data_IF_150724848045
#
_entry.id   IF_150724848045
#
_cell.length_a   1.000
_cell.length_b   1.000
_cell.length_c   1.000
_cell.angle_alpha   90.00
_cell.angle_beta   90.00
_cell.angle_gamma   90.00
#
_symmetry.space_group_name_H-M   'P 1'
#
loop_
_entity.id
_entity.type
_entity.pdbx_description
1 polymer ?
#
# COMPACT_ATOMS: atom_id res chain seq x y z
N UNK A 1 -15.09 9.29 -16.62
CA UNK A 1 -15.40 8.40 -18.15
C UNK A 1 -16.03 7.94 -17.41
N UNK A 2 -17.82 7.67 -17.81
CA UNK A 2 -18.55 6.24 -17.07
C UNK A 2 -18.38 5.27 -17.97
N UNK A 3 -17.83 3.97 -17.22
CA UNK A 3 -17.80 2.70 -17.55
C UNK A 3 -18.74 2.00 -18.17
N UNK A 4 -19.21 1.73 -19.54
CA UNK A 4 -19.85 1.06 -20.26
C UNK A 4 -20.23 -0.37 -19.69
N UNK A 5 -20.83 -0.69 -18.91
CA UNK A 5 -20.45 -1.91 -18.66
C UNK A 5 -21.24 -2.82 -19.30
N UNK A 6 -22.11 -2.30 -20.27
CA UNK A 6 -23.07 -3.21 -21.30
C UNK A 6 -22.06 -3.92 -22.49
N UNK A 7 -20.81 -3.88 -22.49
CA UNK A 7 -20.02 -4.87 -23.41
C UNK A 7 -18.89 -5.22 -23.13
N UNK A 8 -18.84 -5.68 -21.42
CA UNK A 8 -17.76 -6.23 -20.48
C UNK A 8 -18.01 -7.83 -20.65
N UNK A 9 -19.75 -8.21 -20.65
CA UNK A 9 -19.49 -9.69 -20.18
C UNK A 9 -19.43 -10.51 -21.34
N UNK A 10 -18.30 -10.92 -21.85
CA UNK A 10 -18.33 -12.05 -22.73
C UNK A 10 -17.70 -13.46 -22.01
N UNK A 11 -18.41 -14.73 -22.88
CA UNK A 11 -17.84 -16.00 -22.21
C UNK A 11 -17.56 -16.81 -23.51
N UNK A 12 -16.42 -17.66 -22.56
CA UNK A 12 -15.39 -18.47 -23.76
C UNK A 12 -16.32 -19.55 -24.21
N UNK A 13 -16.48 -19.72 -25.89
CA UNK A 13 -17.15 -20.74 -26.31
C UNK A 13 -16.92 -21.80 -26.09
N UNK A 14 -17.73 -23.04 -25.32
CA UNK A 14 -17.46 -24.32 -24.98
C UNK A 14 -17.94 -25.18 -26.41
N UNK A 15 -17.51 -26.55 -26.15
CA UNK A 15 -18.56 -27.03 -27.18
C UNK A 15 -19.94 -27.42 -27.30
N UNK A 16 -20.10 -27.04 -25.81
CA UNK A 16 -21.53 -27.69 -25.58
C UNK A 16 -22.64 -26.09 -26.34
N UNK A 17 -21.69 -25.11 -26.26
CA UNK A 17 -22.57 -23.46 -26.99
C UNK A 17 -22.86 -23.92 -28.37
N UNK A 18 -21.14 -24.25 -28.63
CA UNK A 18 -21.40 -24.51 -30.39
C UNK A 18 -22.43 -25.35 -30.72
N UNK A 19 -22.84 -26.75 -30.01
CA UNK A 19 -23.53 -28.00 -30.37
C UNK A 19 -25.19 -27.67 -29.97
N UNK A 20 -25.45 -26.42 -28.94
CA UNK A 20 -26.69 -25.62 -29.04
C UNK A 20 -26.70 -24.39 -30.00
N UNK A 21 -25.63 -24.02 -30.63
CA UNK A 21 -25.89 -22.98 -31.89
C UNK A 21 -26.64 -23.87 -33.31
N UNK A 22 -25.71 -25.00 -33.64
CA UNK A 22 -26.18 -26.12 -34.19
C UNK A 22 -27.66 -26.41 -34.45
N UNK A 23 -27.76 -26.75 -33.00
CA UNK A 23 -29.56 -27.03 -32.85
C UNK A 23 -30.06 -26.04 -33.50
N UNK A 24 -29.97 -24.67 -32.79
CA UNK A 24 -30.89 -23.60 -33.23
C UNK A 24 -30.65 -22.96 -34.86
N UNK A 25 -29.46 -23.21 -35.15
CA UNK A 25 -30.05 -23.10 -36.45
C UNK A 25 -30.11 -23.89 -37.27
N UNK A 26 -30.28 -25.35 -37.22
CA UNK A 26 -31.23 -26.38 -38.03
C UNK A 26 -32.63 -26.17 -38.08
N UNK A 27 -33.44 -25.02 -37.18
CA UNK A 27 -34.38 -24.35 -36.97
C UNK A 27 -34.38 -23.54 -38.01
N UNK A 28 -35.96 -23.98 -38.81
CA UNK A 28 -36.06 -22.48 -40.60
C UNK A 28 -37.32 -21.54 -39.69
N UNK A 29 -36.97 -21.13 -38.29
CA UNK A 29 -37.49 -19.83 -37.78
C UNK A 29 -36.95 -19.05 -37.35
N UNK A 30 -35.51 -18.57 -38.35
CA UNK A 30 -35.04 -17.81 -36.94
C UNK A 30 -34.67 -16.32 -37.77
N UNK A 31 -34.70 -15.37 -37.66
CA UNK A 31 -33.82 -14.28 -37.76
C UNK A 31 -32.92 -13.85 -38.76
N UNK A 32 -33.04 -13.68 -39.50
CA UNK A 32 -31.65 -13.63 -40.67
C UNK A 32 -30.68 -13.38 -39.81
N UNK A 33 -30.93 -11.87 -39.02
CA UNK A 33 -29.72 -11.59 -38.69
C UNK A 33 -28.45 -12.02 -37.35
N UNK A 34 -29.56 -12.90 -36.63
CA UNK A 34 -29.28 -13.69 -35.60
C UNK A 34 -28.23 -14.95 -36.28
N UNK A 35 -28.75 -15.49 -37.42
CA UNK A 35 -28.11 -16.91 -37.96
C UNK A 35 -26.49 -15.96 -38.79
N UNK A 36 -26.44 -15.11 -39.23
CA UNK A 36 -25.42 -14.61 -39.68
C UNK A 36 -24.10 -13.91 -38.38
N UNK A 37 -24.80 -13.60 -37.04
CA UNK A 37 -24.06 -13.30 -35.94
C UNK A 37 -23.67 -14.72 -35.36
N UNK A 38 -24.17 -15.52 -35.47
CA UNK A 38 -24.20 -17.18 -34.79
C UNK A 38 -23.16 -18.04 -35.87
N UNK A 39 -23.39 -17.62 -36.89
CA UNK A 39 -22.39 -18.25 -38.08
C UNK A 39 -20.63 -17.71 -37.62
N UNK A 40 -21.01 -16.50 -37.69
CA UNK A 40 -19.56 -16.49 -37.49
C UNK A 40 -18.75 -17.25 -36.61
N UNK A 41 -19.61 -17.30 -35.31
CA UNK A 41 -18.73 -17.79 -33.88
C UNK A 41 -18.76 -19.18 -34.12
N UNK A 42 -19.37 -19.92 -34.72
CA UNK A 42 -19.17 -21.04 -35.47
C UNK A 42 -17.65 -21.27 -36.48
N UNK A 43 -17.50 -20.41 -37.20
CA UNK A 43 -16.47 -20.35 -37.94
C UNK A 43 -14.94 -19.99 -37.29
N UNK A 44 -15.27 -18.94 -36.33
CA UNK A 44 -14.26 -18.65 -35.82
C UNK A 44 -13.64 -19.62 -34.75
N UNK A 45 -14.75 -20.63 -33.80
CA UNK A 45 -14.06 -21.26 -33.45
C UNK A 45 -13.43 -22.35 -33.71
N UNK A 46 -11.54 -22.47 -32.73
CA UNK A 46 -11.29 -23.20 -33.39
C UNK A 46 -10.30 -23.94 -32.01
N UNK A 47 -9.98 -25.66 -31.90
CA UNK A 47 -9.46 -25.81 -30.83
C UNK A 47 -7.98 -25.34 -30.21
N UNK A 48 -7.53 -24.03 -31.05
CA UNK A 48 -6.36 -23.68 -30.49
C UNK A 48 -6.68 -22.25 -29.99
N UNK A 49 -8.06 -21.71 -30.44
CA UNK A 49 -8.14 -20.23 -29.79
C UNK A 49 -10.07 -19.93 -29.87
N UNK A 50 -10.10 -20.10 -28.50
CA UNK A 50 -12.07 -20.47 -28.19
C UNK A 50 -12.30 -18.89 -28.54
N UNK A 51 -13.53 -19.04 -28.96
CA UNK A 51 -13.90 -17.44 -29.71
C UNK A 51 -14.89 -17.16 -28.36
N UNK A 52 -14.90 -15.88 -28.45
CA UNK A 52 -15.22 -15.23 -27.21
C UNK A 52 -17.12 -14.88 -27.75
N UNK A 53 -18.32 -15.32 -27.15
CA UNK A 53 -19.41 -14.69 -27.23
C UNK A 53 -19.97 -14.00 -26.47
N UNK A 54 -20.40 -12.72 -26.50
CA UNK A 54 -20.99 -11.91 -25.48
C UNK A 54 -22.56 -12.65 -25.35
N UNK A 55 -22.21 -12.38 -23.47
CA UNK A 55 -23.66 -13.14 -22.56
C UNK A 55 -25.28 -13.12 -23.47
N UNK A 56 -25.29 -11.67 -23.79
CA UNK A 56 -26.55 -11.25 -24.56
C UNK A 56 -27.26 -12.47 -25.64
N UNK A 57 -26.12 -12.55 -26.48
CA UNK A 57 -26.26 -13.38 -27.34
C UNK A 57 -26.26 -15.28 -27.14
N UNK A 58 -25.64 -15.38 -25.48
CA UNK A 58 -26.34 -16.52 -25.09
C UNK A 58 -27.59 -16.72 -24.43
N UNK A 59 -27.85 -15.17 -23.94
CA UNK A 59 -29.02 -15.52 -23.03
C UNK A 59 -30.41 -15.45 -24.57
N UNK A 60 -30.25 -14.93 -25.38
CA UNK A 60 -30.77 -14.96 -26.51
C UNK A 60 -31.21 -16.43 -27.14
N UNK A 61 -29.90 -17.15 -27.17
CA UNK A 61 -30.09 -18.33 -27.57
C UNK A 61 -31.00 -19.57 -27.06
N UNK A 62 -30.45 -19.32 -25.06
CA UNK A 62 -31.54 -19.97 -24.52
C UNK A 62 -33.09 -19.31 -24.77
N UNK A 63 -33.66 -18.35 -24.37
CA UNK A 63 -34.55 -18.18 -24.70
C UNK A 63 -35.44 -18.72 -25.94
N UNK A 64 -34.10 -19.52 -26.96
CA UNK A 64 -35.52 -20.03 -28.43
C UNK A 64 -35.18 -21.59 -28.02
N UNK A 65 -34.16 -22.31 -27.12
CA UNK A 65 -33.96 -23.59 -26.55
C UNK A 65 -34.64 -23.85 -25.88
N UNK A 66 -35.48 -22.79 -24.94
CA UNK A 66 -36.69 -23.02 -24.30
C UNK A 66 -38.46 -23.20 -25.05
N UNK A 67 -38.61 -22.92 -26.32
CA UNK A 67 -39.40 -23.43 -27.27
C UNK A 67 -39.08 -24.83 -27.64
N UNK A 68 -38.14 -25.82 -27.31
CA UNK A 68 -37.79 -27.00 -28.09
C UNK A 68 -38.06 -28.02 -26.83
N UNK A 69 -38.60 -29.44 -27.76
CA UNK A 69 -38.58 -30.44 -26.59
C UNK A 69 -37.34 -30.94 -25.42
N UNK A 70 -36.67 -29.94 -25.13
CA UNK A 70 -35.34 -30.11 -24.33
C UNK A 70 -34.99 -29.10 -23.76
N UNK A 71 -35.77 -28.85 -22.04
CA UNK A 71 -35.67 -27.88 -21.44
C UNK A 71 -33.96 -27.80 -20.84
N UNK A 72 -33.48 -27.25 -21.10
CA UNK A 72 -31.92 -26.84 -20.62
C UNK A 72 -32.20 -25.64 -20.16
N UNK A 73 -31.25 -25.45 -19.24
CA UNK A 73 -31.26 -24.48 -18.18
C UNK A 73 -29.87 -23.58 -18.38
N UNK A 74 -30.20 -22.29 -18.51
CA UNK A 74 -28.86 -21.95 -19.05
C UNK A 74 -27.41 -22.09 -18.09
N UNK A 75 -27.89 -22.05 -16.75
CA UNK A 75 -26.09 -22.65 -16.15
C UNK A 75 -25.43 -24.35 -16.69
N UNK A 76 -26.16 -24.90 -17.47
CA UNK A 76 -25.58 -26.35 -18.11
C UNK A 76 -25.52 -25.76 -19.17
N UNK A 77 -25.48 -24.67 -19.95
CA UNK A 77 -25.28 -24.16 -20.97
C UNK A 77 -23.77 -23.54 -20.92
N UNK A 78 -23.67 -22.93 -19.89
CA UNK A 78 -22.12 -22.53 -18.98
C UNK A 78 -21.49 -23.23 -18.42
N UNK A 79 -21.71 -23.77 -18.30
CA UNK A 79 -20.89 -25.40 -17.58
C UNK A 79 -19.66 -25.54 -18.40
N UNK A 80 -18.88 -25.12 -17.64
CA UNK A 80 -17.05 -25.45 -18.03
C UNK A 80 -16.76 -23.79 -19.11
N UNK A 81 -17.68 -23.10 -18.97
CA UNK A 81 -17.24 -21.58 -19.94
C UNK A 81 -16.91 -20.64 -18.42
N UNK A 82 -16.00 -20.27 -19.52
CA UNK A 82 -15.33 -19.20 -18.45
C UNK A 82 -15.23 -17.44 -19.13
N UNK A 83 -15.37 -16.51 -17.75
CA UNK A 83 -15.62 -15.52 -18.36
C UNK A 83 -14.33 -14.59 -18.83
N UNK A 84 -14.27 -14.34 -19.70
CA UNK A 84 -13.58 -13.36 -20.65
C UNK A 84 -13.05 -11.92 -20.11
N UNK A 85 -12.52 -11.79 -19.67
CA UNK A 85 -11.44 -10.50 -18.97
C UNK A 85 -10.57 -10.16 -19.93
N UNK A 86 -11.15 -9.09 -20.70
CA UNK A 86 -10.22 -8.10 -21.43
C UNK A 86 -9.02 -7.42 -20.80
N UNK A 87 -7.78 -7.99 -21.05
CA UNK A 87 -6.56 -7.47 -20.29
C UNK A 87 -6.74 -5.78 -20.48
N UNK A 88 -6.40 -5.81 -19.21
CA UNK A 88 -6.15 -3.99 -19.21
C UNK A 88 -4.99 -3.63 -19.66
N UNK A 89 -4.51 -2.20 -20.48
CA UNK A 89 -3.94 -2.05 -20.66
C UNK A 89 -2.67 -1.48 -20.05
N UNK A 90 -1.65 -1.78 -19.55
CA UNK A 90 -0.76 -1.35 -18.70
C UNK A 90 0.15 0.26 -18.94
N UNK A 91 0.00 1.35 -18.14
CA UNK A 91 0.53 2.42 -19.27
C UNK A 91 2.00 2.05 -18.98
N UNK A 92 2.49 2.53 -19.83
CA UNK A 92 4.06 3.03 -19.94
C UNK A 92 4.60 3.35 -18.73
N UNK A 93 5.62 2.54 -18.24
CA UNK A 93 6.43 3.33 -16.95
C UNK A 93 7.16 4.57 -17.11
N UNK A 94 7.02 5.57 -16.07
CA UNK A 94 8.17 6.85 -16.25
C UNK A 94 9.23 6.49 -16.37
N UNK A 95 10.69 7.25 -17.95
CA UNK A 95 11.67 6.87 -17.10
C UNK A 95 12.80 7.28 -15.98
N UNK A 96 11.75 8.66 -15.33
CA UNK A 96 12.43 9.01 -14.16
C UNK A 96 11.96 8.10 -12.88
N UNK A 97 11.01 7.14 -12.64
CA UNK A 97 10.96 6.57 -11.70
C UNK A 97 11.08 4.88 -12.26
N UNK A 98 12.07 4.68 -12.99
CA UNK A 98 12.73 3.55 -13.45
C UNK A 98 14.12 4.00 -12.73
N UNK A 99 14.74 4.94 -13.49
CA UNK A 99 16.11 5.59 -12.69
C UNK A 99 16.15 5.56 -12.15
N UNK A 100 15.50 6.40 -10.72
CA UNK A 100 15.31 5.94 -9.34
C UNK A 100 15.43 4.97 -8.67
N UNK A 101 14.36 4.00 -9.22
CA UNK A 101 14.23 2.82 -8.86
C UNK A 101 15.59 2.19 -9.24
N UNK A 102 16.24 2.15 -10.31
CA UNK A 102 17.87 1.42 -10.69
C UNK A 102 19.06 1.80 -9.28
N UNK A 103 18.88 3.33 -9.51
CA UNK A 103 19.46 4.07 -8.07
C UNK A 103 19.16 3.63 -7.05
N UNK A 104 18.37 3.61 -6.38
CA UNK A 104 17.84 2.72 -4.90
C UNK A 104 17.83 1.37 -4.92
N UNK A 105 18.16 0.43 -5.97
CA UNK A 105 18.31 -0.78 -6.16
C UNK A 105 20.07 -0.88 -5.81
N UNK A 106 20.54 0.00 -7.01
CA UNK A 106 22.25 0.17 -6.53
C UNK A 106 22.71 0.45 -5.18
N UNK A 107 21.79 1.24 -4.81
CA UNK A 107 22.43 2.07 -3.02
C UNK A 107 21.98 1.15 -1.97
N UNK A 108 21.06 -0.30 -2.07
CA UNK A 108 20.41 -0.86 -1.26
C UNK A 108 21.83 -2.07 -1.73
N UNK A 109 21.84 -2.51 -2.92
CA UNK A 109 23.09 -3.28 -2.89
C UNK A 109 24.30 -3.16 -2.30
N UNK A 110 24.68 -1.69 -2.38
CA UNK A 110 26.05 -1.67 -1.89
C UNK A 110 26.38 -1.37 -0.35
N UNK A 111 25.19 -1.48 -0.03
CA UNK A 111 24.61 -0.95 1.48
C UNK A 111 24.83 -2.91 1.78
N UNK A 112 24.42 -4.21 1.07
CA UNK A 112 24.40 -5.02 1.77
C UNK A 112 25.73 -5.97 1.72
N UNK A 113 26.04 -5.83 0.59
CA UNK A 113 27.58 -5.48 -0.38
C UNK A 113 28.46 -5.32 0.71
N UNK A 114 28.42 -3.97 1.39
CA UNK A 114 29.21 -3.81 2.36
C UNK A 114 29.08 -4.15 3.68
N UNK A 115 28.02 -4.71 4.04
CA UNK A 115 27.84 -5.03 5.36
C UNK A 115 28.44 -6.73 4.87
N UNK A 116 27.96 -7.60 4.19
CA UNK A 116 28.77 -8.63 3.46
C UNK A 116 30.50 -8.70 3.62
N UNK A 117 30.97 -7.80 3.21
CA UNK A 117 32.64 -7.52 3.01
C UNK A 117 32.95 -6.75 4.09
N UNK A 118 32.00 -6.46 5.21
CA UNK A 118 32.29 -5.86 6.76
C UNK A 118 33.65 -6.50 7.42
N UNK A 119 33.63 -8.05 7.37
CA UNK A 119 34.95 -8.64 8.17
C UNK A 119 35.65 -9.51 6.73
N UNK A 120 35.86 -9.46 5.94
CA UNK A 120 36.92 -9.77 5.13
C UNK A 120 37.97 -8.36 5.03
N UNK A 121 38.23 -7.12 5.65
CA UNK A 121 38.88 -6.50 5.49
C UNK A 121 39.43 -6.08 6.59
N UNK A 122 38.63 -5.76 7.64
CA UNK A 122 39.15 -5.37 9.43
C UNK A 122 40.95 -5.29 9.06
N UNK A 123 41.48 -3.92 9.41
CA UNK A 123 42.91 -3.53 9.67
C UNK A 123 41.77 -3.30 11.39
N UNK A 124 42.74 -3.28 12.22
CA UNK A 124 42.36 -3.33 13.63
C UNK A 124 42.43 -1.84 13.76
N UNK A 125 41.33 -0.95 13.64
CA UNK A 125 40.98 0.58 13.98
C UNK A 125 40.07 1.42 13.23
N UNK A 126 39.49 0.94 11.74
CA UNK A 126 38.94 1.40 10.83
C UNK A 126 37.32 1.52 11.30
N UNK A 127 36.91 -0.19 12.21
CA UNK A 127 35.58 -0.56 11.91
C UNK A 127 35.16 0.49 12.95
N UNK A 128 35.70 1.32 13.69
CA UNK A 128 34.79 2.12 15.34
C UNK A 128 33.99 3.31 14.67
N UNK A 129 34.04 3.60 13.40
CA UNK A 129 33.69 5.07 12.77
C UNK A 129 32.68 5.02 12.13
N UNK A 130 32.36 3.82 11.61
CA UNK A 130 31.00 3.05 10.98
C UNK A 130 29.75 2.73 12.32
N UNK A 131 30.48 1.72 13.11
CA UNK A 131 29.25 1.90 14.17
C UNK A 131 29.09 2.78 15.00
N UNK A 132 29.71 4.26 14.68
CA UNK A 132 29.53 4.97 15.28
C UNK A 132 28.25 5.61 14.53
N UNK A 133 28.25 5.56 13.47
CA UNK A 133 26.60 6.09 12.69
C UNK A 133 25.61 5.49 12.68
N UNK A 134 25.87 4.07 13.58
CA UNK A 134 24.52 3.74 13.43
C UNK A 134 24.03 3.78 15.06
N UNK A 135 24.74 3.97 16.27
CA UNK A 135 24.53 4.37 17.38
C UNK A 135 24.42 5.80 17.38
N UNK A 136 24.75 6.61 16.52
CA UNK A 136 24.72 8.00 16.42
C UNK A 136 22.98 8.51 16.27
N UNK A 137 22.31 7.37 15.79
CA UNK A 137 20.71 7.43 15.83
C UNK A 137 20.07 7.40 16.97
N UNK A 138 20.82 6.08 18.07
CA UNK A 138 20.29 6.40 19.26
C UNK A 138 20.64 7.77 19.90
N UNK A 139 21.87 7.81 20.02
CA UNK A 139 22.15 9.02 20.72
C UNK A 139 21.59 10.18 20.25
N UNK A 140 21.23 10.69 19.12
CA UNK A 140 20.43 11.56 18.73
C UNK A 140 19.21 12.15 19.06
N UNK A 141 18.89 11.16 19.54
CA UNK A 141 17.26 10.92 20.46
C UNK A 141 17.78 11.55 21.86
N UNK A 142 18.70 11.19 22.63
CA UNK A 142 19.39 11.21 23.67
C UNK A 142 19.40 12.72 23.96
N UNK A 143 20.28 13.35 22.67
CA UNK A 143 20.68 14.59 23.12
C UNK A 143 19.60 15.38 22.59
N UNK A 144 18.47 15.11 21.68
CA UNK A 144 17.27 16.20 21.39
C UNK A 144 16.74 16.53 22.41
N UNK A 145 16.54 15.28 23.50
CA UNK A 145 15.78 15.53 24.72
C UNK A 145 16.77 16.34 25.37
N UNK A 146 18.12 16.50 26.08
CA UNK A 146 18.65 16.78 26.55
C UNK A 146 18.75 18.48 26.04
N UNK A 147 18.94 18.97 25.11
CA UNK A 147 18.80 20.25 24.51
C UNK A 147 17.35 20.46 25.13
N UNK A 148 16.09 20.14 24.52
CA UNK A 148 15.16 20.29 24.94
C UNK A 148 14.99 20.38 26.73
N UNK A 149 14.94 20.08 27.18
CA UNK A 149 15.49 19.85 28.97
C UNK A 149 16.04 20.94 29.35
N UNK A 150 17.13 21.91 28.48
CA UNK A 150 18.18 22.34 29.01
C UNK A 150 17.73 24.14 28.39
N UNK A 151 17.16 23.53 27.51
CA UNK A 151 16.26 24.86 26.85
C UNK A 151 14.83 25.58 27.96
N UNK A 152 13.95 24.36 28.09
CA UNK A 152 12.95 24.64 29.33
C UNK A 152 13.41 25.47 30.48
N UNK A 153 15.08 24.50 31.04
CA UNK A 153 15.05 25.47 32.33
C UNK A 153 15.86 26.48 31.97
N UNK A 154 16.56 26.65 31.34
CA UNK A 154 17.09 28.03 30.93
C UNK A 154 15.81 29.19 30.53
N UNK A 155 14.69 28.90 30.20
CA UNK A 155 13.56 29.59 29.63
C UNK A 155 12.92 30.29 31.02
N UNK A 156 13.16 28.86 32.15
CA UNK A 156 12.83 29.65 33.28
C UNK A 156 12.82 29.85 34.43
N UNK A 157 14.10 29.83 34.12
CA UNK A 157 15.26 30.68 34.80
C UNK A 157 15.04 32.15 34.06
N UNK A 158 15.34 32.20 32.96
CA UNK A 158 15.63 33.80 32.79
C UNK A 158 14.10 34.03 32.72
N UNK A 159 13.16 34.05 32.88
CA UNK A 159 11.87 34.11 32.80
C UNK A 159 11.25 34.67 34.62
N UNK A 160 12.23 33.72 35.60
CA UNK A 160 12.18 34.01 36.47
C UNK A 160 12.98 35.40 36.81
N UNK A 161 13.74 35.51 36.22
CA UNK A 161 14.97 36.58 36.02
C UNK A 161 14.52 37.59 35.75
N UNK A 162 14.01 37.88 35.16
CA UNK A 162 13.65 39.22 33.91
C UNK A 162 12.05 39.35 34.61
N UNK A 163 11.11 38.56 35.09
CA UNK A 163 9.83 38.34 35.77
C UNK A 163 9.95 39.24 37.27
N UNK A 164 10.72 38.58 37.90
CA UNK A 164 11.26 39.45 39.40
C UNK A 164 11.65 40.32 39.38
N UNK A 165 12.23 41.08 38.28
CA UNK A 165 12.72 42.67 38.19
C UNK A 165 12.16 43.75 37.72
N UNK A 166 10.32 43.15 37.01
CA UNK A 166 8.68 43.84 37.06
C UNK A 166 8.17 43.72 38.49
N UNK A 167 8.84 42.65 39.27
CA UNK A 167 7.81 42.44 40.68
C UNK A 167 8.37 42.73 41.86
N UNK A 168 9.80 42.56 42.38
CA UNK A 168 10.34 43.37 43.48
C UNK A 168 11.45 44.13 43.20
N UNK A 169 11.57 45.05 42.57
CA UNK A 169 12.56 45.88 42.30
C UNK A 169 14.43 45.23 42.41
N UNK A 170 14.77 46.39 41.99
CA UNK A 170 16.73 45.94 41.08
C UNK A 170 17.37 45.54 42.32
N UNK A 171 16.99 44.56 43.56
CA UNK A 171 17.56 43.59 43.97
C UNK A 171 18.22 41.98 43.31
N UNK A 172 19.54 42.24 42.29
CA UNK A 172 19.91 40.91 41.94
C UNK A 172 19.67 39.50 42.42
N UNK A 173 20.01 39.84 43.92
CA UNK A 173 19.60 38.64 44.97
C UNK A 173 18.17 37.96 44.82
N UNK A 174 17.47 38.64 44.77
CA UNK A 174 15.78 38.41 45.02
C UNK A 174 15.64 37.46 43.50
N UNK A 175 15.86 38.81 42.38
CA UNK A 175 15.75 37.52 41.08
C UNK A 175 16.34 36.75 40.86
N UNK A 176 17.83 36.28 41.18
CA UNK A 176 18.52 35.00 41.00
C UNK A 176 17.76 34.05 41.86
N UNK A 177 17.37 34.21 43.49
CA UNK A 177 16.54 32.76 43.81
C UNK A 177 15.47 33.04 43.30
N UNK A 178 14.28 33.92 42.82
CA UNK A 178 13.05 33.94 41.97
C UNK A 178 13.46 33.01 40.70
N UNK A 179 14.37 32.88 40.11
CA UNK A 179 14.81 32.62 38.86
C UNK A 179 15.21 30.89 39.39
N UNK A 180 16.06 30.60 40.05
CA UNK A 180 16.73 29.36 40.52
C UNK A 180 15.18 28.60 41.33
N UNK A 181 14.46 29.24 41.90
CA UNK A 181 13.12 28.35 42.29
C UNK A 181 12.27 28.31 41.24
N UNK A 182 11.86 28.81 40.28
CA UNK A 182 11.17 28.14 39.04
C UNK A 182 11.73 27.86 37.88
N UNK A 183 13.14 27.31 37.87
CA UNK A 183 13.97 26.88 37.03
C UNK A 183 13.83 25.23 37.67
N UNK A 184 13.98 25.12 38.99
CA UNK A 184 14.17 24.02 39.82
C UNK A 184 12.42 23.11 39.48
N UNK A 185 11.86 23.69 39.84
CA UNK A 185 10.35 23.30 39.74
C UNK A 185 9.99 22.63 38.44
N UNK A 186 9.54 23.71 36.93
CA UNK A 186 10.25 23.09 36.00
C UNK A 186 11.14 22.23 35.64
N UNK A 187 12.31 21.93 35.71
CA UNK A 187 13.55 20.67 35.94
C UNK A 187 12.29 19.32 36.62
N UNK A 188 12.15 19.37 37.68
CA UNK A 188 11.49 18.10 38.39
C UNK A 188 10.41 17.88 37.48
N UNK A 189 9.34 19.14 37.15
CA UNK A 189 8.31 18.49 35.86
C UNK A 189 8.55 17.39 34.44
N UNK A 190 9.95 18.10 34.16
CA UNK A 190 10.54 17.44 32.68
C UNK A 190 10.95 16.36 33.51
N UNK A 191 11.41 16.06 33.92
CA UNK A 191 11.98 14.86 34.73
C UNK A 191 10.97 14.03 34.98
N UNK A 192 10.09 14.14 35.53
CA UNK A 192 8.87 13.67 35.61
C UNK A 192 8.46 13.02 34.59
N UNK A 193 7.63 14.22 33.26
CA UNK A 193 6.94 13.42 32.29
C UNK A 193 7.95 13.06 31.54
N UNK A 194 9.66 13.25 31.11
CA UNK A 194 10.46 11.98 30.28
C UNK A 194 10.30 10.92 31.16
N UNK A 195 10.05 10.54 32.60
CA UNK A 195 10.01 9.22 33.19
C UNK A 195 8.50 8.62 32.57
N UNK A 196 7.79 9.43 32.75
CA UNK A 196 6.52 8.47 32.22
C UNK A 196 6.24 8.88 30.81
N UNK A 197 6.92 9.19 29.95
CA UNK A 197 6.90 8.73 28.62
C UNK A 197 7.36 7.37 28.17
N UNK A 198 8.59 7.35 29.17
CA UNK A 198 9.23 6.36 28.89
C UNK A 198 8.76 5.00 29.19
N UNK A 199 7.63 5.08 30.22
CA UNK A 199 6.73 4.08 30.79
C UNK A 199 5.77 3.45 29.81
N UNK A 200 5.13 4.61 29.43
CA UNK A 200 4.17 4.41 28.33
C UNK A 200 4.17 3.97 26.76
N UNK A 201 6.10 4.06 26.48
CA UNK A 201 6.47 3.79 25.44
C UNK A 201 6.59 2.12 25.83
N UNK A 202 7.28 2.04 26.95
CA UNK A 202 7.19 0.23 27.45
C UNK A 202 5.69 -0.30 27.21
N UNK A 203 4.82 0.20 28.06
CA UNK A 203 3.47 -0.11 27.98
C UNK A 203 2.74 -0.52 26.61
N UNK A 204 3.20 0.39 25.60
CA UNK A 204 2.72 0.24 24.10
C UNK A 204 3.54 -0.70 23.20
N UNK A 205 4.95 -0.86 23.74
CA UNK A 205 5.71 -2.38 23.33
C UNK A 205 5.27 -3.88 23.52
N UNK A 206 4.87 -3.50 25.02
CA UNK A 206 4.86 -5.16 25.15
C UNK A 206 3.10 -5.29 24.68
N UNK A 207 2.19 -4.22 24.46
CA UNK A 207 0.59 -4.64 23.57
C UNK A 207 0.48 -5.05 22.16
N UNK A 208 2.14 -4.42 21.64
CA UNK A 208 2.14 -4.70 20.39
C UNK A 208 2.42 -6.30 20.27
N UNK A 209 3.51 -6.98 21.18
CA UNK A 209 3.92 -8.19 21.07
C UNK A 209 2.84 -9.21 21.18
N UNK A 210 1.70 -8.77 21.89
CA UNK A 210 1.01 -9.93 22.00
C UNK A 210 -0.52 -9.98 21.29
N UNK A 211 -0.25 -9.33 20.07
CA UNK A 211 -0.46 -8.92 18.71
C UNK A 211 -0.26 -9.51 17.90
#
# INVERSE_FOLDING_TARGET
MPFDLTKMAAVVCTDRILAAIEAVLAQTDLPGDLRKELGRYTDSHTADKPANIPFQTVQKLHGRLEDGEKKQYLHELLEGSDVFFPPVETPPRNPELVARLERLKREQENRQYAQMTRDMGKQPGQGALSDFGSEAKEVKVYLMALINFMVSVAAAFTFGYVGSEYAFGASVTLRVMTGIILATMVAMADIYFMAKVVEEEVERHEKQKQK
#
